data_IF_101339151833
#
_entry.id   IF_101339151833
#
_cell.length_a   1.000
_cell.length_b   1.000
_cell.length_c   1.000
_cell.angle_alpha   90.00
_cell.angle_beta   90.00
_cell.angle_gamma   90.00
#
_symmetry.space_group_name_H-M   'P 1'
#
loop_
_entity.id
_entity.type
_entity.pdbx_description
1 polymer ?
#
# COMPACT_ATOMS: atom_id res chain seq x y z
N UNK A 1 9.21 28.33 -14.23
CA UNK A 1 9.41 27.88 -15.14
C UNK A 1 10.82 27.15 -15.78
N UNK A 2 11.07 26.32 -14.88
CA UNK A 2 12.66 25.67 -15.17
C UNK A 2 12.63 24.04 -15.00
N UNK A 3 12.87 23.56 -16.11
CA UNK A 3 12.77 22.00 -16.43
C UNK A 3 13.22 22.11 -18.32
N UNK A 4 13.71 22.99 -19.10
CA UNK A 4 13.85 22.77 -20.39
C UNK A 4 15.67 22.88 -21.20
N UNK A 5 16.35 22.82 -20.13
CA UNK A 5 17.68 23.06 -20.41
C UNK A 5 18.40 22.08 -20.69
N UNK A 6 18.56 21.20 -19.52
CA UNK A 6 19.24 20.17 -19.03
C UNK A 6 19.72 18.77 -20.25
N UNK A 7 17.96 18.58 -21.07
CA UNK A 7 18.22 17.98 -22.18
C UNK A 7 18.29 15.93 -21.61
N UNK A 8 18.06 15.82 -20.09
CA UNK A 8 18.48 14.47 -19.55
C UNK A 8 16.97 14.45 -19.12
N UNK A 9 16.14 13.25 -19.53
CA UNK A 9 15.31 13.03 -18.98
C UNK A 9 15.52 12.59 -17.50
N UNK A 10 14.39 13.05 -16.60
CA UNK A 10 14.75 12.65 -15.13
C UNK A 10 14.37 11.10 -15.16
N UNK A 11 14.07 10.39 -15.75
CA UNK A 11 12.97 9.28 -15.66
C UNK A 11 13.83 8.10 -15.94
N UNK A 12 15.05 8.15 -16.39
CA UNK A 12 15.52 6.81 -17.16
C UNK A 12 15.66 5.46 -15.79
N UNK A 13 15.24 5.64 -14.86
CA UNK A 13 14.84 4.71 -13.51
C UNK A 13 13.92 4.91 -12.60
N UNK A 14 12.73 4.28 -12.49
CA UNK A 14 11.94 4.10 -11.59
C UNK A 14 12.54 3.21 -10.81
N UNK A 15 12.54 3.16 -9.68
CA UNK A 15 13.14 2.17 -8.76
C UNK A 15 11.78 2.42 -7.67
N UNK A 16 11.38 0.66 -7.92
CA UNK A 16 10.26 0.45 -6.65
C UNK A 16 10.72 0.19 -5.67
N UNK A 17 10.73 0.41 -4.25
CA UNK A 17 10.69 -0.30 -3.17
C UNK A 17 10.24 -2.29 -3.28
N UNK A 18 11.02 -3.30 -2.47
CA UNK A 18 10.03 -4.06 -1.99
C UNK A 18 9.19 -4.04 -1.50
N UNK A 19 7.77 -4.98 -2.55
CA UNK A 19 6.78 -4.79 -1.60
C UNK A 19 5.87 -3.67 -2.45
N UNK A 20 6.65 -2.89 -3.42
CA UNK A 20 5.40 -2.05 -3.76
C UNK A 20 4.48 -2.62 -5.08
N UNK A 21 2.82 -2.87 -4.50
CA UNK A 21 1.92 -3.36 -5.63
C UNK A 21 2.38 -3.56 -6.69
N UNK A 22 2.61 -4.45 -7.54
CA UNK A 22 2.90 -5.45 -8.90
C UNK A 22 1.42 -3.97 -9.62
N UNK A 23 0.65 -3.97 -9.45
CA UNK A 23 -0.43 -3.55 -10.30
C UNK A 23 0.05 -2.01 -10.25
N UNK A 24 0.21 -1.55 -9.37
CA UNK A 24 0.58 -0.20 -9.19
C UNK A 24 1.96 0.31 -10.03
N UNK A 25 2.85 -1.08 -9.78
CA UNK A 25 3.91 -0.92 -10.50
C UNK A 25 4.09 -0.69 -12.30
N UNK A 26 3.38 -1.16 -12.66
CA UNK A 26 2.65 -1.49 -13.71
C UNK A 26 2.23 -0.35 -14.68
N UNK A 27 0.97 0.55 -13.87
CA UNK A 27 0.37 1.48 -13.84
C UNK A 27 1.46 2.76 -13.79
N UNK A 28 2.51 2.70 -13.25
CA UNK A 28 3.38 3.87 -13.10
C UNK A 28 4.48 3.63 -14.29
N UNK A 29 4.49 2.54 -15.14
CA UNK A 29 5.63 2.45 -16.01
C UNK A 29 5.21 2.36 -17.13
N UNK A 30 3.61 2.56 -17.11
CA UNK A 30 3.01 2.90 -18.46
C UNK A 30 2.40 4.46 -18.50
N UNK A 31 3.05 4.97 -17.30
CA UNK A 31 2.55 6.49 -16.81
C UNK A 31 3.81 7.48 -17.15
N UNK A 32 4.99 6.71 -17.53
CA UNK A 32 6.00 7.95 -17.79
C UNK A 32 6.59 6.87 -18.88
N UNK A 33 6.02 6.70 -19.94
CA UNK A 33 6.66 5.60 -20.93
C UNK A 33 7.05 7.03 -22.12
N UNK A 34 8.34 6.82 -22.75
CA UNK A 34 8.83 7.10 -23.36
C UNK A 34 7.97 8.12 -24.52
N UNK A 35 7.13 6.56 -24.96
CA UNK A 35 6.21 7.01 -26.20
C UNK A 35 4.70 7.52 -25.75
N UNK A 36 4.30 9.01 -25.75
CA UNK A 36 3.27 9.59 -25.44
C UNK A 36 2.29 8.51 -25.96
N UNK A 37 1.68 8.04 -26.77
CA UNK A 37 0.86 7.28 -27.19
C UNK A 37 0.24 5.93 -26.43
N UNK A 38 1.30 5.66 -25.63
CA UNK A 38 1.62 4.18 -24.50
C UNK A 38 0.95 5.19 -23.36
N UNK A 39 1.40 6.13 -23.06
CA UNK A 39 0.35 6.94 -21.58
C UNK A 39 -0.81 6.53 -21.77
N UNK A 40 -1.29 5.94 -20.43
CA UNK A 40 -3.16 5.93 -20.22
C UNK A 40 -3.29 7.37 -20.13
N UNK A 41 -4.46 7.47 -20.55
CA UNK A 41 -5.76 9.10 -20.23
C UNK A 41 -5.53 8.89 -18.66
N UNK A 42 -5.84 10.06 -18.05
CA UNK A 42 -6.12 10.47 -17.00
C UNK A 42 -7.28 9.57 -16.48
N UNK A 43 -8.50 9.68 -17.44
CA UNK A 43 -9.57 8.82 -17.45
C UNK A 43 -9.63 7.09 -16.76
N UNK A 44 -8.49 6.63 -17.93
CA UNK A 44 -8.49 5.28 -17.46
C UNK A 44 -7.34 5.55 -16.16
N UNK A 45 -6.27 6.09 -15.57
CA UNK A 45 -6.00 5.64 -14.61
C UNK A 45 -6.60 5.62 -13.54
N UNK A 46 -7.78 7.12 -13.30
CA UNK A 46 -8.78 7.51 -12.57
C UNK A 46 -9.51 6.16 -12.39
N UNK A 47 -10.15 5.42 -13.13
CA UNK A 47 -10.95 4.33 -13.35
C UNK A 47 -9.99 3.25 -12.78
N UNK A 48 -8.94 2.79 -12.99
CA UNK A 48 -7.96 1.50 -12.82
C UNK A 48 -7.48 1.85 -10.95
N UNK A 49 -7.30 3.09 -10.44
CA UNK A 49 -7.29 3.51 -8.97
C UNK A 49 -8.67 3.22 -8.63
N UNK A 50 -9.96 3.62 -8.99
CA UNK A 50 -11.68 3.27 -8.66
C UNK A 50 -11.56 1.67 -8.00
N UNK A 51 -11.62 0.97 -9.29
CA UNK A 51 -11.13 -0.04 -9.00
C UNK A 51 -10.16 -0.88 -7.73
N UNK A 52 -8.97 -0.31 -7.64
CA UNK A 52 -8.44 -0.87 -6.79
C UNK A 52 -8.86 -0.57 -5.67
N UNK A 53 -9.39 0.74 -5.22
CA UNK A 53 -9.83 1.44 -3.55
C UNK A 53 -11.51 -0.04 -3.80
N UNK A 54 -12.59 -0.08 -4.74
CA UNK A 54 -13.39 -1.18 -4.50
C UNK A 54 -13.13 -2.03 -4.18
N UNK A 55 -12.21 -2.79 -4.76
CA UNK A 55 -11.41 -4.58 -4.54
C UNK A 55 -10.42 -4.49 -3.07
N UNK A 56 -10.16 -3.26 -2.26
CA UNK A 56 -9.57 -2.98 -0.96
C UNK A 56 -10.44 -3.05 -0.15
N UNK A 57 -11.68 -2.03 -0.44
CA UNK A 57 -12.78 -2.49 0.19
C UNK A 57 -13.63 -3.49 0.15
N UNK A 58 -13.83 -4.11 -0.34
CA UNK A 58 -14.53 -5.46 -0.96
C UNK A 58 -14.53 -6.29 0.73
N UNK A 59 -15.26 -6.99 1.00
CA UNK A 59 -15.15 -8.07 1.99
C UNK A 59 -14.08 -9.16 1.71
N UNK A 60 -14.37 -9.23 0.23
CA UNK A 60 -12.95 -10.68 0.20
C UNK A 60 -11.70 -10.62 0.29
N UNK A 61 -11.18 -11.15 1.13
CA UNK A 61 -10.34 -11.20 1.80
C UNK A 61 -8.88 -11.94 0.70
N UNK A 62 -9.75 -12.77 -0.48
CA UNK A 62 -8.34 -13.33 -0.77
C UNK A 62 -8.61 -13.02 -2.25
N UNK A 63 -9.03 -11.64 -2.65
CA UNK A 63 -8.25 -10.55 -3.49
C UNK A 63 -6.85 -10.55 -3.62
N UNK A 64 -6.29 -10.78 -4.68
CA UNK A 64 -5.24 -10.15 -4.67
C UNK A 64 -4.50 -8.78 -4.70
N UNK A 65 -5.15 -7.89 -5.21
CA UNK A 65 -5.07 -6.68 -5.14
C UNK A 65 -4.99 -6.27 -3.62
N UNK A 66 -5.96 -6.33 -3.08
CA UNK A 66 -6.02 -6.18 -2.06
C UNK A 66 -4.96 -6.60 -0.74
N UNK A 67 -4.84 -7.88 -1.07
CA UNK A 67 -3.54 -8.74 -0.63
C UNK A 67 -1.85 -8.09 -0.65
N UNK A 68 -1.97 -7.42 -2.27
CA UNK A 68 -1.05 -6.61 -2.69
C UNK A 68 -0.64 -5.49 -1.79
N UNK A 69 -1.81 -4.30 -1.61
CA UNK A 69 -1.82 -3.63 -0.76
C UNK A 69 -1.90 -3.59 0.63
N UNK A 70 -2.41 -5.07 1.40
CA UNK A 70 -2.34 -4.98 2.68
C UNK A 70 -1.51 -5.79 3.21
N UNK A 71 -0.55 -6.39 2.64
CA UNK A 71 0.22 -7.77 3.07
C UNK A 71 2.02 -6.84 3.53
N UNK A 72 2.28 -5.77 2.44
CA UNK A 72 3.19 -4.77 2.73
C UNK A 72 3.04 -3.92 4.38
N UNK A 73 2.46 -3.93 4.88
CA UNK A 73 1.84 -3.35 6.09
C UNK A 73 2.24 -4.41 7.03
N UNK A 74 3.02 -4.30 7.87
CA UNK A 74 4.06 -4.67 9.17
C UNK A 74 2.67 -4.03 10.53
N UNK A 75 1.70 -3.27 10.00
CA UNK A 75 0.88 -3.10 10.66
C UNK A 75 -0.01 -4.38 11.49
N UNK A 76 -0.62 -4.90 10.51
CA UNK A 76 -0.78 -6.60 10.91
C UNK A 76 -0.21 -6.92 12.27
N UNK A 77 0.88 -6.89 12.09
CA UNK A 77 1.99 -7.89 13.28
C UNK A 77 1.85 -7.21 14.42
N UNK A 78 1.38 -6.14 14.57
CA UNK A 78 1.23 -4.67 15.42
C UNK A 78 0.00 -4.98 16.73
N UNK A 79 -0.90 -5.11 14.95
CA UNK A 79 -2.52 -5.38 15.96
C UNK A 79 -2.49 -6.61 16.57
N UNK A 80 -1.74 -7.51 16.30
CA UNK A 80 -1.61 -9.41 16.66
C UNK A 80 -0.70 -8.97 17.93
N UNK A 81 0.36 -8.46 17.87
CA UNK A 81 0.88 -7.67 19.13
C UNK A 81 0.22 -7.41 19.95
N UNK A 82 -0.79 -6.16 20.27
CA UNK A 82 -1.36 -5.37 20.71
C UNK A 82 -2.50 -6.13 21.49
N UNK A 83 -3.16 -6.80 20.24
CA UNK A 83 -4.23 -8.18 20.56
C UNK A 83 -4.01 -9.17 22.35
N UNK A 84 -3.12 -9.30 21.55
CA UNK A 84 -1.81 -10.58 23.15
C UNK A 84 -1.39 -9.50 23.91
N UNK A 85 -1.02 -8.41 24.27
CA UNK A 85 -0.94 -8.21 25.53
C UNK A 85 -2.21 -7.56 26.11
N UNK A 86 -3.47 -7.17 25.54
CA UNK A 86 -4.45 -6.81 26.49
C UNK A 86 -5.41 -8.39 26.80
N UNK A 87 -5.03 -9.86 26.39
CA UNK A 87 -5.74 -10.96 26.90
C UNK A 87 -4.36 -11.14 28.28
N UNK A 88 -3.68 -10.65 28.63
CA UNK A 88 -2.73 -11.14 29.82
C UNK A 88 -3.30 -10.13 31.03
N UNK A 89 -3.50 -9.12 30.88
CA UNK A 89 -3.97 -8.50 32.21
C UNK A 89 -5.28 -9.00 32.74
N UNK A 90 -4.73 -10.18 33.83
CA UNK A 90 -5.25 -10.53 35.02
C UNK A 90 -6.03 -9.16 35.75
N UNK A 91 -7.29 -8.98 36.44
CA UNK A 91 -7.86 -8.31 36.85
C UNK A 91 -7.00 -7.92 38.11
N UNK A 92 -6.42 -7.24 38.48
CA UNK A 92 -5.63 -7.01 39.66
C UNK A 92 -7.01 -6.18 40.78
N UNK A 93 -7.70 -7.06 41.84
CA UNK A 93 -8.65 -7.50 42.62
C UNK A 93 -8.63 -8.30 43.76
N UNK A 94 -7.71 -7.39 44.48
CA UNK A 94 -7.19 -8.10 46.03
C UNK A 94 -6.30 -9.70 46.01
N UNK A 95 -5.20 -9.04 46.61
CA UNK A 95 -4.82 -9.77 47.67
C UNK A 95 -4.54 -8.67 48.73
N UNK A 96 -5.43 -9.66 49.96
CA UNK A 96 -5.72 -9.10 50.64
C UNK A 96 -4.88 -9.41 51.49
N UNK A 97 -3.32 -8.61 52.12
CA UNK A 97 -2.45 -9.09 53.29
C UNK A 97 -3.64 -8.90 54.46
N UNK A 98 -3.59 -9.61 55.15
CA UNK A 98 -4.43 -9.74 56.46
C UNK A 98 -2.85 -10.40 57.32
N UNK A 99 -2.48 -9.43 58.39
CA UNK A 99 -1.79 -9.44 59.50
C UNK A 99 -2.23 -10.77 60.41
#
# INVERSE_FOLDING_TARGET
MTEISTGKQAFDRLDFDPGTPDCYVRLAKRCIDPNPKKRPTAKYVNHQVGLWDEEILSPDNDNEIKKQFLENDNTLQVIDTIKNLTLTSKPIDSIDISE
#
